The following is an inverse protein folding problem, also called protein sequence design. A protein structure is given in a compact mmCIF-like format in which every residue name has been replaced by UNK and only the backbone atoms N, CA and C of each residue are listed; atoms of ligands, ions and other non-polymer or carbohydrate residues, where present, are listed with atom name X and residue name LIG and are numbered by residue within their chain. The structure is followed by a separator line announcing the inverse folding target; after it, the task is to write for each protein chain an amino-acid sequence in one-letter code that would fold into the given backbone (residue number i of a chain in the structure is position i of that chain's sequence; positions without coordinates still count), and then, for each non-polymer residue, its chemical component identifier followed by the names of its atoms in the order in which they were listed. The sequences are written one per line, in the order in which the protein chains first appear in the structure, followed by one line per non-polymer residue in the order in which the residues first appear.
data_IF_657502504879
#
_entry.id   IF_657502504879
#
_cell.length_a   1.000
_cell.length_b   1.000
_cell.length_c   1.000
_cell.angle_alpha   90.00
_cell.angle_beta   90.00
_cell.angle_gamma   90.00
#
_symmetry.space_group_name_H-M   'P 1'
#
loop_
_entity.id
_entity.type
_entity.pdbx_description
1 polymer ?
#
# COMPACT_ATOMS: atom_id res chain seq x y z
N UNK A 1 1.10 -1.11 1.19
CA UNK A 1 2.48 -1.42 1.50
C UNK A 1 3.11 -2.38 0.39
N UNK A 2 4.25 -2.38 -0.17
CA UNK A 2 4.97 -3.11 -1.10
C UNK A 2 6.00 -4.00 -0.66
N UNK A 3 6.32 -4.93 -1.39
CA UNK A 3 7.37 -5.58 -1.46
C UNK A 3 8.91 -5.29 -2.43
N UNK A 4 7.81 -4.75 -3.33
CA UNK A 4 8.61 -4.23 -4.87
C UNK A 4 9.29 -2.37 -4.82
N UNK A 5 10.68 -2.37 -4.47
CA UNK A 5 10.92 -1.08 -4.35
C UNK A 5 10.45 -0.44 -6.21
N UNK A 6 10.32 -0.74 -6.90
CA UNK A 6 10.23 -0.41 -8.39
C UNK A 6 9.00 0.33 -8.29
N UNK A 7 8.07 -0.01 -7.17
CA UNK A 7 6.58 0.47 -7.23
C UNK A 7 6.59 1.93 -6.63
N UNK A 8 7.51 2.20 -6.07
CA UNK A 8 7.25 3.21 -5.33
C UNK A 8 8.51 4.58 -5.92
N UNK A 9 8.07 5.93 -5.91
CA UNK A 9 8.94 6.95 -6.14
C UNK A 9 9.74 7.38 -5.49
N UNK A 10 11.03 7.37 -6.03
CA UNK A 10 12.23 8.19 -5.50
C UNK A 10 12.20 7.64 -3.40
N UNK A 11 12.14 6.38 -3.25
CA UNK A 11 12.50 5.55 -1.94
C UNK A 11 13.05 6.49 -0.86
N UNK A 12 12.62 7.34 0.11
CA UNK A 12 13.20 7.77 1.68
C UNK A 12 13.26 6.11 2.49
N UNK A 13 14.21 5.83 2.77
CA UNK A 13 14.65 5.02 4.07
C UNK A 13 13.47 5.76 4.99
N UNK A 14 13.06 5.07 5.76
CA UNK A 14 12.26 4.88 6.84
C UNK A 14 12.68 5.00 8.31
N UNK A 15 12.48 6.38 8.48
CA UNK A 15 13.19 6.35 10.11
C UNK A 15 12.63 6.53 11.42
N UNK A 16 11.08 5.75 11.33
CA UNK A 16 10.47 4.99 12.65
C UNK A 16 11.29 3.92 12.79
N UNK A 17 10.39 3.43 14.18
CA UNK A 17 10.58 2.30 15.06
C UNK A 17 9.99 0.66 14.45
N UNK A 18 8.61 1.52 13.99
CA UNK A 18 7.61 0.76 13.51
C UNK A 18 7.80 -0.94 12.29
N UNK A 19 7.44 -1.58 12.93
CA UNK A 19 7.67 -3.40 11.99
C UNK A 19 6.23 -3.74 11.85
N UNK A 20 6.27 -4.86 10.67
CA UNK A 20 4.70 -5.29 10.28
C UNK A 20 4.80 -6.57 11.36
N UNK A 21 4.14 -6.74 11.99
CA UNK A 21 3.13 -7.83 12.82
C UNK A 21 2.86 -8.83 11.88
N UNK A 22 3.35 -9.97 11.87
CA UNK A 22 2.32 -11.44 11.28
C UNK A 22 2.09 -12.00 12.27
N UNK A 23 0.67 -12.72 12.17
CA UNK A 23 0.08 -13.13 12.95
C UNK A 23 0.66 -14.63 13.62
N UNK A 24 1.45 -15.06 12.71
CA UNK A 24 2.51 -16.11 13.81
C UNK A 24 3.10 -15.57 14.15
N UNK A 25 3.98 -14.14 14.70
CA UNK A 25 4.26 -13.84 15.55
C UNK A 25 5.57 -12.98 14.95
N UNK A 26 5.78 -13.56 14.12
CA UNK A 26 7.05 -12.86 13.07
C UNK A 26 7.06 -11.17 13.08
N UNK A 27 8.17 -10.55 12.73
CA UNK A 27 8.15 -9.50 12.35
C UNK A 27 9.02 -8.94 11.40
N UNK A 28 8.21 -8.07 10.31
CA UNK A 28 9.15 -7.61 9.30
C UNK A 28 9.74 -6.00 9.05
N UNK A 29 10.68 -5.90 8.97
CA UNK A 29 11.44 -4.34 8.56
C UNK A 29 10.76 -3.68 7.87
N UNK A 30 10.35 -2.26 8.25
CA UNK A 30 10.23 -1.40 7.46
C UNK A 30 11.67 -0.74 6.45
N UNK A 31 12.38 -0.84 5.59
CA UNK A 31 13.12 -0.59 4.73
C UNK A 31 12.78 1.36 4.19
N UNK A 32 11.53 1.37 3.96
CA UNK A 32 11.48 2.66 3.73
C UNK A 32 10.01 2.60 3.12
N UNK A 33 9.92 4.15 3.15
CA UNK A 33 8.12 5.05 2.71
C UNK A 33 8.74 5.55 1.25
N UNK A 34 7.18 5.51 0.53
CA UNK A 34 7.39 6.79 -0.67
C UNK A 34 6.01 6.82 -1.33
N UNK A 35 5.62 7.78 -1.67
CA UNK A 35 4.07 7.53 -2.72
C UNK A 35 4.35 6.83 -3.85
N UNK A 36 2.95 6.44 -4.52
CA UNK A 36 2.79 5.31 -5.23
C UNK A 36 1.61 6.11 -6.28
N UNK A 37 0.87 5.21 -6.78
CA UNK A 37 -0.19 4.79 -7.57
C UNK A 37 -1.00 3.53 -7.98
N UNK A 38 -1.71 3.80 -7.60
CA UNK A 38 -3.06 2.72 -8.37
C UNK A 38 -3.53 3.20 -9.90
N UNK A 39 -3.51 2.45 -10.70
CA UNK A 39 -3.92 2.80 -12.25
C UNK A 39 -5.17 1.68 -12.23
N UNK A 40 -6.30 2.62 -12.43
CA UNK A 40 -7.26 1.18 -12.52
C UNK A 40 -8.27 1.99 -14.07
N UNK A 41 -8.44 1.26 -15.09
CA UNK A 41 -8.85 1.78 -16.03
C UNK A 41 -8.60 3.03 -16.57
N UNK A 42 -9.36 4.35 -16.51
CA UNK A 42 -9.08 5.53 -16.67
C UNK A 42 -8.59 6.02 -15.41
N UNK A 43 -8.63 6.30 -14.79
CA UNK A 43 -8.13 6.60 -12.96
C UNK A 43 -7.06 6.02 -12.55
N UNK A 44 -6.49 6.88 -12.09
CA UNK A 44 -4.73 7.25 -11.42
C UNK A 44 -4.84 7.76 -10.47
N UNK A 45 -5.14 6.66 -9.01
CA UNK A 45 -5.40 6.59 -7.68
C UNK A 45 -3.84 7.20 -7.07
N UNK A 46 -3.31 8.35 -6.85
CA UNK A 46 -2.17 8.65 -5.80
C UNK A 46 -2.51 8.06 -4.69
N UNK A 47 -1.55 6.79 -4.11
CA UNK A 47 -1.27 6.67 -2.91
C UNK A 47 -0.04 7.18 -2.08
N UNK A 48 -0.21 7.63 -0.84
CA UNK A 48 0.48 8.14 0.06
C UNK A 48 1.01 7.50 1.02
N UNK A 49 2.74 7.36 1.91
CA UNK A 49 2.83 6.84 2.56
C UNK A 49 3.05 5.83 2.64
N UNK A 50 3.39 5.10 1.43
CA UNK A 50 3.60 4.06 0.73
C UNK A 50 4.93 2.81 1.47
N UNK A 51 4.64 2.16 2.55
CA UNK A 51 5.39 1.34 3.67
C UNK A 51 6.18 -0.34 2.59
N UNK A 52 7.50 0.30 2.20
CA UNK A 52 8.29 -0.53 1.57
C UNK A 52 8.77 -1.69 2.70
N UNK A 53 8.19 -2.92 2.42
CA UNK A 53 8.74 -4.26 3.32
C UNK A 53 9.08 -5.33 2.54
N UNK A 54 10.26 -5.45 1.73
CA UNK A 54 11.07 -6.42 1.15
C UNK A 54 10.33 -7.81 1.36
N UNK A 55 10.09 -8.26 2.07
CA UNK A 55 9.98 -9.53 2.69
C UNK A 55 8.34 -9.79 2.56
N UNK A 56 7.60 -8.56 2.05
CA UNK A 56 6.20 -9.26 1.64
C UNK A 56 5.96 -9.84 0.65
N UNK A 57 5.29 -10.52 0.82
CA UNK A 57 5.04 -11.66 -0.88
C UNK A 57 3.79 -10.97 -1.38
N UNK A 58 2.95 -10.29 -0.63
CA UNK A 58 1.66 -9.52 -1.29
C UNK A 58 1.59 -8.51 -0.90
N UNK A 59 0.83 -7.35 -1.87
CA UNK A 59 1.27 -6.11 -1.67
C UNK A 59 -0.49 -5.76 -1.13
N UNK A 60 -0.78 -5.07 -0.14
CA UNK A 60 -1.75 -4.82 0.72
C UNK A 60 -1.95 -3.05 0.64
N UNK A 61 -3.20 -3.14 0.66
CA UNK A 61 -3.92 -1.68 0.65
C UNK A 61 -4.71 -1.29 1.84
N UNK A 62 -4.12 -0.56 2.30
CA UNK A 62 -5.46 0.21 3.62
C UNK A 62 -6.59 0.99 2.86
N UNK A 63 -7.60 -0.26 3.36
CA UNK A 63 -8.84 0.74 2.39
C UNK A 63 -9.11 2.00 3.22
N UNK A 64 -9.45 1.71 4.84
CA UNK A 64 -9.76 3.10 5.56
C UNK A 64 -9.02 4.15 5.18
N UNK A 65 -7.83 3.25 4.87
CA UNK A 65 -6.82 4.94 4.80
C UNK A 65 -7.16 5.82 3.35
N UNK A 66 -7.56 4.91 2.45
CA UNK A 66 -7.54 5.43 0.87
C UNK A 66 -8.80 6.15 0.88
N UNK A 67 -9.98 5.57 1.36
CA UNK A 67 -11.44 6.37 1.46
C UNK A 67 -11.41 7.51 2.40
N UNK A 68 -10.51 7.34 3.40
CA UNK A 68 -9.74 8.40 4.37
C UNK A 68 -9.37 10.07 3.32
N UNK A 69 -8.59 9.45 2.87
CA UNK A 69 -8.11 10.57 2.00
C UNK A 69 -8.57 10.95 0.79
N UNK A 70 -8.92 9.85 -0.07
CA UNK A 70 -9.81 10.31 -1.63
C UNK A 70 -11.39 10.11 -1.05
N UNK A 71 -12.26 10.96 -1.43
CA UNK A 71 -13.92 10.50 -1.85
C UNK A 71 -14.21 9.52 -2.46
N UNK A 72 -13.55 8.03 -2.20
CA UNK A 72 -13.79 6.92 -3.11
C UNK A 72 -14.52 5.76 -2.65
N UNK A 73 -15.10 5.18 -3.38
CA UNK A 73 -15.97 3.50 -2.84
C UNK A 73 -15.23 2.53 -3.20
N UNK A 74 -14.42 1.69 -2.60
CA UNK A 74 -14.75 0.38 -2.40
C UNK A 74 -15.37 -0.58 -2.86
N UNK A 75 -15.43 -1.36 -3.80
CA UNK A 75 -16.70 -2.69 -4.04
C UNK A 75 -15.68 -3.46 -4.31
N UNK A 76 -16.27 -4.88 -3.73
CA UNK A 76 -15.66 -6.02 -3.74
C UNK A 76 -16.70 -7.10 -4.41
N UNK A 77 -16.36 -7.95 -5.14
CA UNK A 77 -17.30 -9.43 -5.52
C UNK A 77 -16.33 -10.31 -5.10
N UNK A 78 -16.62 -11.71 -5.69
CA UNK A 78 -16.20 -12.78 -5.75
C UNK A 78 -15.23 -12.66 -6.53
N UNK A 79 -14.89 -12.25 -7.96
CA UNK A 79 -14.56 -11.67 -9.02
C UNK A 79 -13.46 -11.18 -8.79
N UNK A 80 -13.80 -9.59 -8.71
CA UNK A 80 -12.73 -8.08 -8.48
C UNK A 80 -13.40 -8.21 -7.36
N UNK A 81 -12.24 -6.69 -7.66
CA UNK A 81 -12.40 -5.17 -6.89
C UNK A 81 -12.54 -3.86 -7.85
N UNK A 82 -13.29 -3.46 -7.37
CA UNK A 82 -13.36 -1.66 -8.17
C UNK A 82 -13.33 -0.74 -7.00
N UNK A 83 -12.23 0.99 -7.44
CA UNK A 83 -12.22 1.51 -6.70
C UNK A 83 -13.21 2.71 -7.67
N UNK A 84 -14.18 3.02 -7.15
CA UNK A 84 -14.86 4.31 -8.21
C UNK A 84 -15.07 5.20 -7.33
N UNK A 85 -15.26 6.32 -7.88
CA UNK A 85 -15.65 8.45 -7.57
C UNK A 85 -17.16 8.03 -7.06
#
# INVERSE_FOLDING_TARGET
MTGKPSMLNNIQKYSGTNSVLIGDGSSLPILGTRDSFIKQRNVTLPLHDVLLVPSLTKNLLSISQLTKQFPVNCEFSNVDFCVKE
#
